data_IF_694170257607
#
_entry.id   IF_694170257607
#
_cell.length_a   1.000
_cell.length_b   1.000
_cell.length_c   1.000
_cell.angle_alpha   90.00
_cell.angle_beta   90.00
_cell.angle_gamma   90.00
#
_symmetry.space_group_name_H-M   'P 1'
#
loop_
_entity.id
_entity.type
_entity.pdbx_description
1 polymer ?
#
# COMPACT_ATOMS: atom_id res chain seq x y z
N UNK A 1 7.40 -11.24 8.80
CA UNK A 1 7.00 -10.50 7.83
C UNK A 1 5.56 -10.65 8.19
N UNK A 2 4.54 -10.00 7.96
CA UNK A 2 2.88 -10.38 7.81
C UNK A 2 2.52 -11.15 6.91
N UNK A 3 1.62 -12.08 7.65
CA UNK A 3 1.12 -13.20 7.02
C UNK A 3 -0.28 -12.58 6.46
N UNK A 4 -0.33 -12.10 4.42
CA UNK A 4 -0.80 -11.35 3.95
C UNK A 4 -2.01 -12.14 3.58
N UNK A 5 -2.92 -12.05 4.24
CA UNK A 5 -4.97 -12.75 3.54
C UNK A 5 -5.34 -11.95 2.03
N UNK A 6 -5.14 -12.78 0.99
CA UNK A 6 -5.61 -12.32 0.04
C UNK A 6 -6.96 -11.75 -0.39
N UNK A 7 -7.84 -13.10 0.40
CA UNK A 7 -9.44 -12.58 0.33
C UNK A 7 -10.08 -11.43 1.39
N UNK A 8 -9.40 -11.35 1.96
CA UNK A 8 -9.78 -9.73 3.30
C UNK A 8 -9.07 -8.66 2.38
N UNK A 9 -8.19 -8.62 1.78
CA UNK A 9 -7.05 -7.44 0.91
C UNK A 9 -8.67 -7.30 -0.18
N UNK A 10 -8.73 -8.40 -0.87
CA UNK A 10 -10.02 -7.86 -2.13
C UNK A 10 -11.47 -7.33 -1.92
N UNK A 11 -11.72 -7.41 -0.67
CA UNK A 11 -12.92 -7.30 -0.55
C UNK A 11 -12.92 -5.51 -0.70
N UNK A 12 -12.40 -4.83 -0.66
CA UNK A 12 -12.16 -3.34 -1.21
C UNK A 12 -11.52 -2.97 -2.55
N UNK A 13 -11.90 -4.24 -3.19
CA UNK A 13 -10.50 -3.87 -4.69
C UNK A 13 -11.20 -2.58 -5.53
N UNK A 14 -12.04 -2.19 -5.47
CA UNK A 14 -12.68 -0.64 -6.26
C UNK A 14 -12.44 0.66 -5.52
N UNK A 15 -11.80 0.50 -4.10
CA UNK A 15 -11.64 1.84 -3.48
C UNK A 15 -9.97 1.64 -3.67
N UNK A 16 -9.44 0.61 -3.43
CA UNK A 16 -8.02 0.71 -3.14
C UNK A 16 -7.87 0.38 -4.88
N UNK A 17 -8.02 0.28 -6.18
CA UNK A 17 -7.58 0.31 -7.87
C UNK A 17 -7.63 1.61 -8.27
N UNK A 18 -8.70 1.94 -7.32
CA UNK A 18 -8.67 4.00 -7.83
C UNK A 18 -7.57 4.79 -7.71
N UNK A 19 -6.35 4.80 -6.66
CA UNK A 19 -5.07 5.44 -6.73
C UNK A 19 -4.23 5.03 -7.50
N UNK A 20 -4.20 3.30 -7.97
CA UNK A 20 -3.29 2.79 -8.71
C UNK A 20 -3.89 3.47 -10.14
N UNK A 21 -4.91 3.38 -10.74
CA UNK A 21 -5.39 4.17 -12.17
C UNK A 21 -5.28 5.41 -11.85
N UNK A 22 -4.86 6.02 -11.13
CA UNK A 22 -5.15 7.69 -10.90
C UNK A 22 -3.36 7.60 -11.51
N UNK A 23 -2.68 6.57 -10.89
CA UNK A 23 -0.69 6.69 -10.89
C UNK A 23 -0.42 6.67 -12.29
N UNK A 24 -1.55 5.32 -13.09
CA UNK A 24 -1.36 4.97 -14.23
C UNK A 24 -1.51 5.69 -15.86
N UNK A 25 -2.41 6.65 -14.66
CA UNK A 25 -2.92 7.73 -15.91
C UNK A 25 -2.04 9.02 -16.11
N UNK A 26 -0.97 8.62 -15.21
CA UNK A 26 0.33 9.93 -15.21
C UNK A 26 1.17 9.72 -16.02
N UNK A 27 1.15 8.01 -15.86
CA UNK A 27 2.80 7.68 -16.87
C UNK A 27 2.65 8.09 -18.30
N UNK A 28 3.84 8.85 -18.43
CA UNK A 28 3.85 8.98 -20.18
C UNK A 28 4.54 7.77 -20.85
N UNK A 29 4.22 7.92 -22.55
CA UNK A 29 4.47 7.08 -23.24
C UNK A 29 3.68 5.54 -23.46
N UNK A 30 5.16 4.84 -24.02
CA UNK A 30 4.59 3.13 -24.34
C UNK A 30 5.52 2.32 -23.62
N UNK A 31 6.08 2.04 -22.49
CA UNK A 31 6.75 1.15 -21.98
C UNK A 31 6.41 -0.06 -22.66
N UNK A 32 7.87 -1.06 -23.36
CA UNK A 32 8.23 -1.97 -23.66
C UNK A 32 8.20 -2.88 -22.52
N UNK A 33 9.05 -2.98 -21.31
CA UNK A 33 9.16 -3.37 -20.40
C UNK A 33 8.36 -3.02 -19.07
N UNK A 34 7.57 -3.69 -18.48
CA UNK A 34 7.35 -3.16 -16.78
C UNK A 34 7.21 -4.08 -15.80
N UNK A 35 8.12 -3.48 -14.54
CA UNK A 35 8.39 -4.18 -13.06
C UNK A 35 7.04 -3.34 -12.03
N UNK A 36 6.13 -4.45 -11.73
CA UNK A 36 5.63 -4.23 -10.72
C UNK A 36 6.14 -4.62 -9.04
N UNK A 37 6.21 -3.76 -8.67
CA UNK A 37 7.12 -3.61 -7.42
C UNK A 37 5.81 -3.74 -6.13
N UNK A 38 5.52 -5.10 -5.83
CA UNK A 38 4.61 -5.20 -4.58
C UNK A 38 3.70 -5.59 -5.10
N UNK A 39 3.45 -6.47 -6.34
CA UNK A 39 2.22 -6.37 -7.41
C UNK A 39 0.92 -7.32 -6.49
N UNK A 40 0.92 -7.58 -5.09
CA UNK A 40 0.37 -8.70 -4.00
C UNK A 40 -0.50 -9.82 -5.23
N UNK A 41 -1.69 -9.90 -4.67
CA UNK A 41 -2.03 -11.22 -5.36
C UNK A 41 -2.70 -10.79 -7.39
N UNK A 42 -1.85 -10.14 -8.28
CA UNK A 42 -1.82 -9.91 -9.92
C UNK A 42 -2.81 -8.79 -9.99
N UNK A 43 -4.35 -8.56 -9.23
CA UNK A 43 -5.44 -7.75 -10.27
C UNK A 43 -5.23 -6.59 -10.98
N UNK A 44 -3.97 -5.63 -10.07
CA UNK A 44 -3.63 -4.72 -10.34
C UNK A 44 -2.45 -4.47 -11.12
N UNK A 45 -1.94 -5.67 -11.77
CA UNK A 45 -0.78 -6.21 -12.51
C UNK A 45 -1.47 -6.20 -14.22
N UNK A 46 -3.23 -6.46 -14.09
CA UNK A 46 -3.42 -6.41 -15.33
C UNK A 46 -4.25 -5.32 -15.67
N UNK A 47 -4.11 -4.04 -14.51
CA UNK A 47 -4.74 -2.61 -15.27
C UNK A 47 -3.11 -2.71 -16.05
N UNK A 48 -1.70 -2.71 -15.78
CA UNK A 48 -0.94 -2.52 -16.55
C UNK A 48 -0.43 -3.14 -18.16
N UNK A 49 -1.17 -4.36 -18.09
CA UNK A 49 -1.71 -5.30 -19.23
C UNK A 49 -2.71 -4.01 -20.03
N UNK A 50 -3.82 -4.05 -19.52
CA UNK A 50 -5.03 -3.70 -20.57
C UNK A 50 -4.50 -2.29 -20.76
N UNK A 51 -3.59 -1.27 -19.80
CA UNK A 51 -3.25 -0.17 -20.50
C UNK A 51 -1.87 -0.02 -21.64
N UNK A 52 -1.05 -1.21 -21.63
CA UNK A 52 -0.25 -1.19 -22.60
C UNK A 52 -0.13 -2.60 -22.78
N UNK A 53 -1.36 -2.89 -23.50
CA UNK A 53 -0.94 -4.58 -24.30
C UNK A 53 0.39 -5.23 -24.63
N UNK A 54 0.83 -4.82 -25.28
CA UNK A 54 2.33 -5.21 -25.85
C UNK A 54 3.33 -5.04 -24.92
N UNK A 55 3.45 -4.75 -23.86
CA UNK A 55 4.45 -4.82 -22.60
C UNK A 55 4.60 -5.94 -22.43
N UNK A 56 5.52 -6.11 -22.29
CA UNK A 56 6.07 -7.40 -21.34
C UNK A 56 6.16 -6.85 -19.53
N UNK A 57 5.18 -7.57 -18.96
CA UNK A 57 4.90 -7.18 -17.24
C UNK A 57 5.58 -8.32 -16.50
N UNK A 58 6.14 -7.75 -15.60
CA UNK A 58 6.73 -8.60 -14.15
C UNK A 58 6.57 -8.55 -13.25
N UNK A 59 5.60 -9.18 -12.25
CA UNK A 59 5.22 -8.97 -10.94
C UNK A 59 6.22 -9.06 -10.18
N UNK A 60 6.42 -8.62 -9.16
CA UNK A 60 7.19 -9.04 -7.87
C UNK A 60 6.59 -8.80 -6.63
N UNK A 61 6.53 -9.64 -5.61
CA UNK A 61 5.99 -9.61 -4.47
C UNK A 61 6.84 -10.43 -3.41
N UNK A 62 6.80 -10.45 -2.36
CA UNK A 62 7.90 -10.96 -1.08
C UNK A 62 6.90 -12.23 -0.38
N UNK A 63 5.57 -11.89 -0.28
CA UNK A 63 4.48 -12.90 0.08
C UNK A 63 4.08 -14.30 -1.15
N UNK A 64 4.53 -15.31 -0.29
CA UNK A 64 4.45 -16.41 -0.96
C UNK A 64 2.69 -17.17 -1.51
N UNK A 65 2.12 -16.69 -0.47
CA UNK A 65 0.56 -16.61 -0.63
C UNK A 65 0.21 -15.60 -1.57
N UNK A 66 0.83 -14.24 -2.16
CA UNK A 66 0.25 -13.50 -3.22
C UNK A 66 0.93 -13.98 -4.31
N UNK A 67 1.91 -14.15 -4.60
CA UNK A 67 2.62 -14.97 -5.38
C UNK A 67 1.57 -15.93 -6.17
N UNK A 68 1.43 -16.83 -4.95
CA UNK A 68 0.61 -18.38 -5.50
C UNK A 68 -0.66 -17.82 -6.21
N UNK A 69 -1.52 -16.96 -5.93
CA UNK A 69 -2.81 -16.42 -5.87
C UNK A 69 -2.42 -15.25 -7.52
N UNK A 70 -1.79 -14.83 -7.86
CA UNK A 70 -1.12 -14.16 -8.67
C UNK A 70 -1.13 -14.98 -9.85
N UNK A 71 -0.33 -15.85 -9.81
CA UNK A 71 -0.16 -16.88 -10.96
C UNK A 71 -1.31 -17.56 -11.47
N UNK A 72 -2.26 -18.10 -10.12
CA UNK A 72 -3.43 -19.06 -10.39
C UNK A 72 -4.52 -17.84 -11.16
N UNK A 73 -4.12 -16.20 -10.96
CA UNK A 73 -5.56 -15.57 -11.76
C UNK A 73 -4.90 -15.57 -12.85
N UNK A 74 -3.68 -15.35 -12.91
CA UNK A 74 -2.91 -14.79 -14.98
C UNK A 74 -1.93 -15.33 -14.77
N UNK A 75 -2.19 -16.94 -15.74
CA UNK A 75 -0.60 -17.37 -15.81
C UNK A 75 0.31 -17.07 -16.84
N UNK A 76 -0.39 -16.08 -17.52
CA UNK A 76 0.15 -15.80 -18.74
C UNK A 76 1.29 -14.66 -18.06
N UNK A 77 1.00 -14.15 -17.05
CA UNK A 77 2.17 -13.16 -16.84
C UNK A 77 3.20 -13.94 -15.96
N UNK A 78 4.75 -13.29 -15.58
CA UNK A 78 5.79 -13.45 -14.74
C UNK A 78 5.52 -12.64 -13.72
N UNK A 79 5.59 -13.66 -12.56
CA UNK A 79 5.29 -13.35 -11.12
C UNK A 79 6.73 -13.97 -10.41
N UNK A 80 7.05 -13.20 -9.61
CA UNK A 80 8.82 -13.44 -9.20
C UNK A 80 8.58 -13.38 -7.41
N UNK A 81 8.84 -14.42 -6.53
CA UNK A 81 8.63 -13.97 -5.36
C UNK A 81 10.12 -13.72 -4.95
N UNK A 82 10.24 -12.77 -4.62
CA UNK A 82 11.16 -11.67 -4.24
C UNK A 82 10.94 -10.44 -3.15
N UNK A 83 11.75 -10.28 -2.74
CA UNK A 83 11.80 -8.46 -1.68
C UNK A 83 12.02 -7.56 -2.62
N UNK A 84 10.83 -6.30 -2.86
CA UNK A 84 11.14 -5.43 -3.66
C UNK A 84 12.33 -4.48 -3.54
N UNK A 85 12.86 -4.40 -2.16
CA UNK A 85 14.27 -3.53 -1.63
C UNK A 85 15.65 -4.53 -2.41
N UNK A 86 15.84 -5.92 -2.28
CA UNK A 86 16.64 -6.63 -3.23
C UNK A 86 16.68 -7.09 -4.43
N UNK A 87 15.36 -6.90 -4.83
CA UNK A 87 15.31 -7.20 -6.41
C UNK A 87 15.94 -6.54 -6.92
N UNK A 88 16.45 -7.13 -8.50
CA UNK A 88 17.31 -6.49 -9.34
C UNK A 88 16.65 -6.20 -10.82
N UNK A 89 15.59 -6.51 -10.89
CA UNK A 89 14.82 -6.45 -12.45
C UNK A 89 14.55 -4.85 -12.81
N UNK A 90 15.47 -4.77 -13.74
CA UNK A 90 15.35 -3.29 -14.29
C UNK A 90 13.88 -3.61 -15.69
N UNK A 91 13.37 -2.15 -15.91
CA UNK A 91 12.43 -2.20 -17.49
C UNK A 91 12.14 -0.44 -17.37
N UNK A 92 11.39 -0.84 -18.62
CA UNK A 92 10.92 1.07 -18.98
C UNK A 92 10.38 1.67 -17.79
N UNK A 93 9.48 1.05 -17.48
CA UNK A 93 8.71 1.27 -16.49
C UNK A 93 9.22 0.34 -15.13
N UNK A 94 9.36 1.16 -13.80
CA UNK A 94 9.13 0.44 -12.52
C UNK A 94 7.92 1.15 -11.75
N UNK A 95 6.86 0.42 -11.51
CA UNK A 95 5.98 0.58 -10.53
C UNK A 95 5.64 0.21 -9.44
N UNK A 96 5.43 0.95 -8.52
CA UNK A 96 4.89 0.10 -7.31
C UNK A 96 3.58 1.17 -6.45
N UNK A 97 2.77 0.16 -5.94
CA UNK A 97 1.51 0.81 -5.45
C UNK A 97 0.97 0.21 -4.27
N UNK A 98 1.06 1.03 -3.02
CA UNK A 98 0.87 0.64 -1.24
C UNK A 98 1.67 -0.78 -1.36
N UNK A 99 3.07 -0.69 -1.52
CA UNK A 99 3.89 -1.56 -0.86
C UNK A 99 4.90 -0.48 -0.20
N UNK A 100 6.02 0.23 -1.04
CA UNK A 100 6.70 0.89 -0.16
C UNK A 100 6.50 1.32 1.03
N UNK A 101 5.33 1.57 1.75
CA UNK A 101 5.27 1.92 3.31
C UNK A 101 5.65 0.69 3.93
N UNK A 102 5.54 -0.56 3.72
CA UNK A 102 6.43 -1.52 4.42
C UNK A 102 7.58 -2.04 4.69
N UNK A 103 8.74 -1.23 3.52
CA UNK A 103 9.62 -1.34 3.82
C UNK A 103 10.64 -0.03 4.81
N UNK A 104 10.96 -0.84 5.63
CA UNK A 104 11.82 0.01 6.58
C UNK A 104 13.09 0.82 5.62
N UNK A 105 12.81 2.43 5.82
CA UNK A 105 13.91 3.17 5.44
C UNK A 105 13.52 3.36 3.56
N UNK A 106 12.03 3.55 3.31
CA UNK A 106 11.88 2.97 1.72
C UNK A 106 12.41 4.51 1.28
N UNK A 107 12.41 5.45 1.83
CA UNK A 107 12.89 6.58 1.60
C UNK A 107 14.14 6.62 0.55
N UNK A 108 14.93 6.14 1.41
CA UNK A 108 16.62 5.91 1.07
C UNK A 108 17.16 5.10 0.08
N UNK A 109 15.97 3.95 -0.57
CA UNK A 109 15.35 3.16 -1.19
C UNK A 109 14.85 4.00 -2.70
N UNK A 110 14.17 5.16 -2.94
CA UNK A 110 13.61 5.76 -3.78
C UNK A 110 14.54 5.88 -4.95
N UNK A 111 15.88 6.37 -5.00
CA UNK A 111 16.90 6.51 -6.02
C UNK A 111 17.72 5.08 -6.80
N UNK A 112 17.74 4.19 -5.81
CA UNK A 112 18.16 3.26 -6.37
C UNK A 112 16.54 1.88 -7.33
N UNK A 113 15.62 2.56 -6.71
CA UNK A 113 14.40 2.03 -7.24
C UNK A 113 14.18 2.50 -8.59
N UNK A 114 14.27 3.90 -8.54
CA UNK A 114 14.30 4.83 -10.26
C UNK A 114 15.57 4.78 -10.80
N UNK A 115 16.77 3.82 -10.60
CA UNK A 115 17.74 3.39 -11.34
C UNK A 115 17.82 2.31 -11.73
N UNK A 116 16.35 1.61 -11.80
CA UNK A 116 16.00 0.42 -12.19
C UNK A 116 15.10 0.64 -13.92
N UNK A 117 14.32 2.13 -13.61
CA UNK A 117 13.72 2.45 -14.38
C UNK A 117 14.45 3.13 -15.53
N UNK A 118 14.46 2.28 -16.76
CA UNK A 118 15.43 3.24 -18.08
C UNK A 118 14.42 4.66 -18.44
N UNK A 119 12.92 4.46 -18.07
CA UNK A 119 12.28 5.72 -18.79
C UNK A 119 11.57 6.39 -17.78
N UNK A 120 11.07 5.42 -16.60
CA UNK A 120 9.88 5.91 -15.60
C UNK A 120 10.11 5.27 -14.59
N UNK A 121 9.94 6.13 -13.11
CA UNK A 121 9.48 5.16 -12.18
C UNK A 121 8.80 5.91 -11.79
N UNK A 122 7.64 5.00 -10.88
CA UNK A 122 6.17 5.75 -10.45
C UNK A 122 5.87 4.93 -9.15
N UNK A 123 5.21 5.67 -8.38
CA UNK A 123 4.79 4.90 -7.03
C UNK A 123 3.86 5.81 -6.59
N UNK A 124 2.46 5.14 -5.90
CA UNK A 124 2.00 5.60 -4.40
C UNK A 124 1.91 5.03 -3.06
N UNK A 125 1.72 5.63 -2.23
CA UNK A 125 1.76 4.82 -1.03
C UNK A 125 0.50 5.84 -0.08
N UNK A 126 0.03 5.12 1.04
CA UNK A 126 -0.39 6.02 1.79
C UNK A 126 0.17 6.76 2.57
N UNK A 127 -0.61 8.30 2.69
CA UNK A 127 -0.76 9.22 3.34
C UNK A 127 -1.29 9.40 4.48
N UNK A 128 -1.83 8.64 5.27
CA UNK A 128 -2.91 8.80 6.09
C UNK A 128 -2.26 8.32 7.38
N UNK A 129 -1.04 8.24 7.55
CA UNK A 129 -0.44 7.68 8.90
C UNK A 129 -0.92 8.69 10.52
N UNK A 130 -1.10 10.04 10.05
CA UNK A 130 -1.73 10.64 11.35
C UNK A 130 -3.26 10.95 11.24
N UNK A 131 -3.79 9.85 10.46
CA UNK A 131 -4.77 10.36 10.34
C UNK A 131 -5.76 9.70 12.23
N UNK A 132 -6.91 9.53 12.47
CA UNK A 132 -7.70 8.89 13.84
C UNK A 132 -7.51 7.94 13.84
N UNK A 133 -7.66 6.90 12.82
CA UNK A 133 -7.51 5.43 12.42
C UNK A 133 -6.40 5.19 13.09
N UNK A 134 -5.10 5.78 12.76
CA UNK A 134 -3.62 5.44 12.73
C UNK A 134 -3.03 5.82 14.20
N UNK A 135 -3.51 6.99 14.14
CA UNK A 135 -2.69 7.60 15.86
C UNK A 135 -3.57 6.58 16.97
N UNK A 136 -5.12 6.61 16.71
CA UNK A 136 -5.93 5.46 17.74
C UNK A 136 -5.17 3.98 17.98
N UNK A 137 -5.05 3.42 16.66
CA UNK A 137 -4.30 2.16 16.64
C UNK A 137 -2.60 2.23 17.78
N UNK A 138 -1.73 2.68 17.26
CA UNK A 138 -0.90 3.32 18.48
C UNK A 138 -0.98 3.56 19.50
N UNK A 139 -2.24 4.38 19.61
CA UNK A 139 -2.16 4.63 21.36
C UNK A 139 -3.19 3.76 22.29
N UNK A 140 -3.67 2.67 21.69
CA UNK A 140 -4.83 1.80 22.01
C UNK A 140 -3.72 0.63 22.08
N UNK A 141 -2.57 0.43 21.71
CA UNK A 141 -1.82 -0.74 21.18
C UNK A 141 -0.49 -0.83 22.39
N UNK A 142 -0.16 0.75 22.48
CA UNK A 142 1.02 1.57 23.93
C UNK A 142 0.19 1.26 25.04
N UNK A 143 -0.67 0.72 25.70
CA UNK A 143 -1.50 0.74 27.05
C UNK A 143 -1.39 -1.21 27.09
N UNK A 144 -1.47 -1.01 28.42
CA UNK A 144 -1.56 -2.74 29.36
C UNK A 144 -2.89 -2.73 28.64
N UNK A 145 -3.31 -4.31 28.63
CA UNK A 145 -2.36 -5.29 28.26
C UNK A 145 -1.64 -5.72 27.02
N UNK A 146 -1.71 -4.43 26.23
CA UNK A 146 -1.21 -4.87 24.41
C UNK A 146 0.13 -4.68 24.68
N UNK A 147 0.76 -3.40 24.57
CA UNK A 147 1.71 -3.15 24.72
C UNK A 147 2.86 -4.23 24.83
N UNK A 148 2.70 -5.09 25.65
CA UNK A 148 3.64 -6.61 26.38
C UNK A 148 3.93 -7.52 24.65
N UNK A 149 2.87 -7.49 24.04
CA UNK A 149 2.36 -8.54 22.90
C UNK A 149 2.89 -7.49 21.56
N UNK A 150 2.77 -6.28 21.46
CA UNK A 150 2.57 -5.29 20.33
C UNK A 150 4.32 -4.95 19.80
N UNK A 151 4.60 -4.06 21.16
CA UNK A 151 5.54 -3.64 21.11
C UNK A 151 5.47 -2.09 20.72
N UNK A 152 6.27 -1.36 19.93
CA UNK A 152 6.19 -0.31 19.36
C UNK A 152 5.45 -0.16 18.26
N UNK A 153 4.32 0.11 17.81
CA UNK A 153 3.87 0.40 16.76
C UNK A 153 4.90 1.56 15.91
N UNK A 154 5.40 1.36 15.11
CA UNK A 154 6.00 2.70 13.94
C UNK A 154 4.78 3.15 13.45
N UNK A 155 5.38 4.43 13.51
CA UNK A 155 4.42 5.61 12.83
C UNK A 155 5.36 5.51 10.84
N UNK A 156 4.72 5.02 10.12
CA UNK A 156 5.64 4.78 8.99
C UNK A 156 5.35 6.42 8.38
N UNK A 157 6.34 7.04 7.90
CA UNK A 157 6.87 7.98 7.64
C UNK A 157 6.32 8.34 5.96
N UNK A 158 5.19 8.63 5.37
CA UNK A 158 5.89 9.23 4.25
C UNK A 158 5.91 10.70 3.84
N UNK A 159 6.61 10.98 3.03
CA UNK A 159 7.13 12.02 2.42
C UNK A 159 5.70 12.99 2.24
N UNK A 160 6.16 14.29 2.36
CA UNK A 160 4.57 15.18 1.27
C UNK A 160 5.05 15.43 0.16
N UNK A 161 4.37 15.66 -0.67
CA UNK A 161 4.43 16.01 -2.15
C UNK A 161 5.39 16.82 -2.75
N UNK A 162 5.85 17.49 -1.72
CA UNK A 162 6.75 18.42 -2.07
C UNK A 162 8.35 18.19 -2.11
N UNK A 163 8.73 16.99 -1.11
CA UNK A 163 9.74 16.61 -0.90
C UNK A 163 10.10 15.52 -1.97
N UNK A 164 9.61 14.81 -2.56
CA UNK A 164 9.99 14.00 -3.77
C UNK A 164 10.74 14.33 -4.76
N UNK A 165 10.13 15.57 -5.09
CA UNK A 165 10.99 16.21 -6.46
C UNK A 165 12.85 16.08 -5.71
N UNK A 166 13.08 16.71 -4.94
CA UNK A 166 14.82 16.49 -4.30
C UNK A 166 14.82 15.08 -3.88
N UNK A 167 13.85 14.25 -3.66
CA UNK A 167 14.25 12.78 -3.02
C UNK A 167 14.18 11.84 -4.77
N UNK A 168 14.16 12.26 -5.47
CA UNK A 168 14.58 11.76 -7.16
C UNK A 168 15.05 12.60 -7.59
N UNK A 169 15.57 13.88 -6.87
CA UNK A 169 16.22 14.44 -8.30
C UNK A 169 17.51 14.18 -9.01
N UNK A 170 17.47 13.97 -10.07
CA UNK A 170 18.72 13.76 -10.78
C UNK A 170 19.05 14.25 -12.29
N UNK A 171 19.98 14.31 -13.25
CA UNK A 171 20.16 15.09 -13.97
C UNK A 171 19.09 14.11 -15.35
N UNK A 172 18.69 15.38 -15.92
CA UNK A 172 18.07 14.50 -17.04
C UNK A 172 16.49 13.77 -16.68
N UNK A 173 16.17 14.00 -15.18
CA UNK A 173 14.65 13.46 -14.99
C UNK A 173 13.95 14.65 -14.45
N UNK A 174 12.71 14.52 -14.74
CA UNK A 174 11.46 15.67 -14.27
C UNK A 174 10.40 14.50 -13.17
N UNK A 175 10.17 15.43 -12.18
CA UNK A 175 8.82 14.57 -10.97
C UNK A 175 8.00 15.25 -10.98
N UNK A 176 6.73 15.03 -11.30
CA UNK A 176 5.42 15.20 -11.08
C UNK A 176 5.36 14.26 -9.56
N UNK A 177 4.72 15.35 -8.58
CA UNK A 177 4.50 14.61 -7.37
C UNK A 177 3.16 15.25 -6.93
N UNK A 178 2.33 14.56 -6.26
CA UNK A 178 0.78 14.70 -5.88
C UNK A 178 0.52 14.27 -4.83
N UNK A 179 -0.77 14.68 -4.16
CA UNK A 179 -1.17 13.59 -3.53
C UNK A 179 -2.94 14.03 -3.75
N UNK A 180 -3.79 13.04 -2.88
CA UNK A 180 -5.53 12.90 -3.54
C UNK A 180 -6.02 12.32 -2.07
N UNK A 181 -6.96 12.62 -1.24
CA UNK A 181 -7.61 12.50 -0.30
C UNK A 181 -9.12 11.78 -1.05
N UNK A 182 -9.23 10.32 -1.36
CA UNK A 182 -10.68 9.80 -1.67
C UNK A 182 -11.43 9.81 -0.46
N UNK A 183 -12.48 10.45 -0.22
CA UNK A 183 -13.28 9.78 1.22
C UNK A 183 -14.29 8.85 0.47
N UNK A 184 -14.11 8.11 1.50
CA UNK A 184 -15.06 6.77 1.28
C UNK A 184 -16.04 6.54 2.24
N UNK A 185 -17.21 6.07 1.42
CA UNK A 185 -18.34 5.92 2.45
C UNK A 185 -18.73 4.58 2.77
N UNK A 186 -18.41 4.03 3.79
CA UNK A 186 -18.25 3.02 4.45
C UNK A 186 -19.70 2.53 4.86
N UNK A 187 -20.03 1.26 5.08
CA UNK A 187 -21.24 0.72 5.14
C UNK A 187 -20.98 -0.65 6.35
N UNK A 188 -22.14 -0.85 7.02
CA UNK A 188 -22.18 -2.10 8.11
C UNK A 188 -21.54 -1.78 9.65
N UNK A 189 -21.48 -3.08 10.30
CA UNK A 189 -20.93 -2.25 11.48
C UNK A 189 -19.44 -2.25 11.33
N UNK A 190 -19.12 -1.41 12.45
CA UNK A 190 -17.38 -1.25 12.94
C UNK A 190 -16.99 -0.84 11.52
N UNK A 191 -17.40 -0.18 10.24
CA UNK A 191 -16.82 -0.34 8.90
C UNK A 191 -15.77 0.34 8.76
N UNK A 192 -14.96 1.24 9.56
CA UNK A 192 -13.42 1.32 9.75
C UNK A 192 -12.31 0.36 10.71
N UNK A 193 -13.15 -0.02 11.42
CA UNK A 193 -12.37 -1.15 12.06
C UNK A 193 -12.37 -1.97 11.23
N UNK A 194 -12.93 -2.75 10.11
CA UNK A 194 -13.22 -3.80 9.58
C UNK A 194 -12.10 -3.14 8.16
N UNK A 195 -11.96 -1.63 7.75
CA UNK A 195 -10.96 -1.20 6.60
C UNK A 195 -9.98 -1.24 7.36
N UNK A 196 -9.25 -0.88 8.52
CA UNK A 196 -7.94 -1.18 9.12
C UNK A 196 -7.72 -2.09 9.19
N UNK A 197 -8.47 -3.18 9.59
CA UNK A 197 -7.80 -4.55 10.51
C UNK A 197 -7.66 -5.53 9.15
N UNK A 198 -8.10 -5.07 7.65
CA UNK A 198 -7.42 -5.85 6.51
C UNK A 198 -6.09 -5.35 6.05
N UNK A 199 -5.42 -4.11 6.87
CA UNK A 199 -4.59 -3.70 6.06
C UNK A 199 -2.94 -2.87 7.53
N UNK A 200 -3.64 -1.69 7.90
CA UNK A 200 -2.77 -1.20 8.60
C UNK A 200 -2.72 -1.70 10.44
N UNK A 201 -3.29 -2.50 10.19
CA UNK A 201 -4.06 -2.93 12.01
C UNK A 201 -3.12 -4.31 11.67
N UNK A 202 -3.33 -4.80 11.05
CA UNK A 202 -3.21 -6.69 10.77
C UNK A 202 -2.03 -6.44 11.09
N UNK A 203 -0.78 -6.44 11.22
CA UNK A 203 0.75 -6.38 12.11
C UNK A 203 0.34 -6.67 13.76
N UNK A 204 -0.39 -5.51 13.79
CA UNK A 204 -0.98 -5.18 15.38
C UNK A 204 -2.06 -6.85 15.82
N UNK A 205 -2.70 -6.82 14.88
CA UNK A 205 -3.66 -8.06 15.68
C UNK A 205 -3.42 -9.34 15.58
N UNK A 206 -2.40 -9.90 14.33
CA UNK A 206 -1.69 -10.92 14.11
C UNK A 206 -0.55 -10.74 15.73
N UNK A 207 0.13 -9.84 16.14
CA UNK A 207 0.96 -10.26 17.48
C UNK A 207 0.08 -10.64 18.49
N UNK A 208 -1.17 -9.69 18.61
CA UNK A 208 -2.09 -10.00 19.59
C UNK A 208 -3.04 -11.29 19.37
N UNK A 209 -3.61 -12.08 18.22
CA UNK A 209 -3.80 -13.05 18.28
C UNK A 209 -2.56 -14.54 18.73
N UNK A 210 -1.15 -14.16 18.14
CA UNK A 210 0.12 -14.97 18.56
C UNK A 210 0.05 -15.09 20.10
N UNK A 211 -0.44 -14.46 20.52
CA UNK A 211 -0.22 -14.18 22.22
C UNK A 211 -1.46 -14.50 23.12
N UNK A 212 -2.67 -14.08 22.72
CA UNK A 212 -3.66 -14.93 23.08
C UNK A 212 -4.51 -14.22 22.05
N UNK A 213 -5.73 -14.89 21.66
CA UNK A 213 -6.90 -15.16 20.76
C UNK A 213 -7.87 -13.87 21.60
N UNK A 214 -8.04 -14.21 23.25
CA UNK A 214 -8.78 -13.20 23.99
C UNK A 214 -8.28 -11.47 23.91
N UNK A 215 -7.14 -11.27 24.26
CA UNK A 215 -6.50 -9.93 24.10
C UNK A 215 -6.61 -9.54 22.65
N UNK A 216 -6.59 -10.68 21.71
CA UNK A 216 -7.14 -9.49 20.41
C UNK A 216 -8.47 -9.50 20.66
N UNK A 217 -9.10 -10.13 21.21
CA UNK A 217 -10.94 -9.70 20.96
C UNK A 217 -10.82 -8.62 21.50
N UNK A 218 -10.59 -8.50 22.79
CA UNK A 218 -10.46 -6.54 24.03
C UNK A 218 -9.85 -5.81 23.45
N UNK A 219 -8.64 -6.07 22.48
CA UNK A 219 -8.29 -4.80 21.47
C UNK A 219 -9.11 -4.38 20.66
N UNK A 220 -9.84 -4.95 20.29
CA UNK A 220 -10.86 -4.96 18.74
C UNK A 220 -12.17 -4.03 19.14
N UNK A 221 -12.20 -4.33 20.53
CA UNK A 221 -13.55 -4.06 20.99
C UNK A 221 -13.01 -2.69 21.59
N UNK A 222 -12.17 -2.35 22.18
CA UNK A 222 -11.82 -1.23 22.43
C UNK A 222 -11.04 -0.25 21.19
N UNK A 223 -10.55 -0.63 20.61
CA UNK A 223 -10.36 0.08 19.54
C UNK A 223 -11.58 0.26 18.64
N UNK A 224 -12.30 -0.82 18.27
CA UNK A 224 -13.65 -0.38 17.94
C UNK A 224 -14.14 0.61 18.35
N UNK A 225 -14.69 0.72 19.48
CA UNK A 225 -15.21 2.40 20.45
C UNK A 225 -14.24 3.01 20.37
N UNK A 226 -12.88 3.29 20.06
CA UNK A 226 -12.56 4.39 19.91
C UNK A 226 -12.51 5.26 18.48
N UNK A 227 -12.89 4.37 17.75
CA UNK A 227 -12.63 4.24 15.96
C UNK A 227 -14.32 5.13 15.81
N UNK A 228 -15.48 4.50 16.70
CA UNK A 228 -16.56 4.75 16.50
C UNK A 228 -17.10 6.64 16.64
N UNK A 229 -16.30 6.62 17.97
CA UNK A 229 -16.20 8.31 18.13
C UNK A 229 -15.29 9.29 17.35
N UNK A 230 -14.58 8.15 16.86
CA UNK A 230 -13.73 9.31 15.74
C UNK A 230 -14.15 9.07 14.30
N UNK A 231 -14.72 8.71 13.84
CA UNK A 231 -15.65 8.43 12.96
C UNK A 231 -17.06 7.74 12.86
N UNK A 232 -18.05 8.92 13.19
CA UNK A 232 -19.41 8.94 13.54
C UNK A 232 -20.28 8.35 12.15
N UNK A 233 -21.00 7.83 12.52
CA UNK A 233 -22.20 6.91 11.51
C UNK A 233 -23.22 8.27 10.72
N UNK A 234 -23.05 8.61 9.98
CA UNK A 234 -24.35 9.21 9.34
C UNK A 234 -25.40 8.75 8.25
N UNK A 235 -26.32 9.61 7.99
CA UNK A 235 -27.75 8.97 7.13
C UNK A 235 -27.10 7.94 6.03
N UNK A 236 -26.12 8.29 5.23
CA UNK A 236 -25.29 7.50 4.19
C UNK A 236 -24.26 7.01 4.43
N UNK A 237 -23.66 6.28 5.78
CA UNK A 237 -22.73 5.92 5.83
C UNK A 237 -21.53 6.18 6.67
N UNK A 238 -20.53 5.86 7.14
CA UNK A 238 -19.30 6.49 7.76
C UNK A 238 -18.34 6.72 6.83
N UNK A 239 -17.96 8.09 6.69
CA UNK A 239 -16.58 8.95 5.66
C UNK A 239 -15.56 8.70 6.28
N UNK A 240 -14.94 8.22 5.27
CA UNK A 240 -13.36 7.80 5.71
C UNK A 240 -12.62 8.49 4.77
N UNK A 241 -11.44 9.57 5.17
CA UNK A 241 -10.96 10.31 4.32
C UNK A 241 -9.85 9.24 4.19
N UNK A 242 -9.26 9.24 3.26
CA UNK A 242 -7.98 8.15 2.67
C UNK A 242 -6.96 9.06 1.66
N UNK A 243 -5.83 9.91 2.84
CA UNK A 243 -5.02 10.16 1.88
C UNK A 243 -3.97 9.30 0.97
N UNK A 244 -3.53 9.36 0.05
CA UNK A 244 -2.46 9.03 -0.75
C UNK A 244 -1.79 10.20 -1.82
N UNK A 245 -0.36 9.28 -1.40
CA UNK A 245 0.48 10.25 -2.09
C UNK A 245 1.35 9.81 -3.36
N UNK A 246 1.69 10.24 -4.08
CA UNK A 246 2.15 10.18 -5.73
C UNK A 246 3.42 10.83 -5.91
N UNK A 247 4.23 9.74 -7.16
CA UNK A 247 5.30 10.44 -7.70
C UNK A 247 5.52 9.50 -8.91
N UNK A 248 5.69 10.28 -9.90
CA UNK A 248 6.04 9.61 -11.01
C UNK A 248 7.69 10.86 -11.22
N UNK A 249 8.77 9.87 -11.56
CA UNK A 249 9.82 10.58 -11.98
C UNK A 249 9.86 9.83 -13.76
N UNK A 250 10.01 11.06 -14.34
CA UNK A 250 10.53 10.58 -16.01
C UNK A 250 11.74 10.76 -16.53
N UNK A 251 12.31 10.63 -17.48
CA UNK A 251 13.36 10.44 -17.47
C UNK A 251 13.33 11.88 -19.23
N UNK A 252 13.58 12.75 -19.20
CA UNK A 252 13.56 13.86 -20.23
C UNK A 252 14.17 13.35 -21.47
#
# INVERSE_FOLDING_TARGET
MADWNPGAYLQYTDERSRPFTELVARVPGSPATIVDLGCGPGHLTAVLRARWPQAQVTGVDASPAMIAQARAADPATEYVLADLATDTHTADLVISNAALQWVPGHRDLLTTLADRAAQTFAFQVPGNHDAPSHRLLREVAARAPYADAVGPVERRATADPAEYPELLARPGWAVDAWETTYTHVLHGPDPVLRWISATGAQPTLQALEAKDPALRAQFEEEFGAALREAYPEHAHGTPLAFRRVFAVATRA
#
